data_IF_979139893607
#
_entry.id   IF_979139893607
#
_cell.length_a   1.000
_cell.length_b   1.000
_cell.length_c   1.000
_cell.angle_alpha   90.00
_cell.angle_beta   90.00
_cell.angle_gamma   90.00
#
_symmetry.space_group_name_H-M   'P 1'
#
loop_
_entity.id
_entity.type
_entity.pdbx_description
1 polymer ?
#
# COMPACT_ATOMS: atom_id res chain seq x y z
N UNK A 1 -32.02 56.51 -39.18
CA UNK A 1 -32.29 55.73 -38.31
C UNK A 1 -32.16 53.99 -38.84
N UNK A 2 -31.68 53.51 -40.26
CA UNK A 2 -31.89 52.38 -40.57
C UNK A 2 -30.16 51.81 -40.23
N UNK A 3 -29.07 53.36 -40.57
CA UNK A 3 -27.85 52.24 -40.04
C UNK A 3 -27.69 52.62 -38.31
N UNK A 4 -28.07 53.02 -37.63
CA UNK A 4 -28.34 53.27 -36.26
C UNK A 4 -28.69 51.62 -35.54
N UNK A 5 -29.70 51.14 -36.34
CA UNK A 5 -30.20 49.97 -35.54
C UNK A 5 -29.13 48.95 -36.10
N UNK A 6 -28.57 48.71 -36.98
CA UNK A 6 -27.56 47.83 -37.64
C UNK A 6 -26.92 47.80 -36.50
N UNK A 7 -26.06 49.11 -35.73
CA UNK A 7 -24.89 48.90 -35.29
C UNK A 7 -25.15 48.19 -33.56
N UNK A 8 -26.61 48.49 -33.38
CA UNK A 8 -26.94 48.31 -32.06
C UNK A 8 -27.32 46.50 -31.88
N UNK A 9 -27.75 45.97 -33.38
CA UNK A 9 -27.50 44.36 -33.52
C UNK A 9 -26.41 43.59 -33.39
N UNK A 10 -25.44 44.49 -34.19
CA UNK A 10 -24.05 43.69 -33.67
C UNK A 10 -23.60 43.76 -32.24
N UNK A 11 -23.55 44.40 -32.02
CA UNK A 11 -23.27 45.10 -29.88
C UNK A 11 -23.59 43.64 -29.52
N UNK A 12 -25.01 43.80 -29.73
CA UNK A 12 -25.99 42.50 -29.12
C UNK A 12 -25.33 41.12 -29.32
N UNK A 13 -24.89 40.94 -30.46
CA UNK A 13 -24.25 39.35 -31.07
C UNK A 13 -23.10 39.51 -30.45
N UNK A 14 -22.57 40.53 -30.34
CA UNK A 14 -20.92 40.19 -29.67
C UNK A 14 -20.82 40.25 -28.63
N UNK A 15 -21.74 40.29 -27.36
CA UNK A 15 -22.28 40.33 -25.53
C UNK A 15 -22.61 38.99 -25.42
N UNK A 16 -23.16 38.26 -26.74
CA UNK A 16 -23.56 36.57 -25.98
C UNK A 16 -22.52 35.78 -26.24
N UNK A 17 -21.15 36.20 -27.08
CA UNK A 17 -19.88 35.01 -27.41
C UNK A 17 -18.88 35.11 -25.99
N UNK A 18 -18.71 35.65 -24.42
CA UNK A 18 -18.47 35.49 -23.85
C UNK A 18 -18.84 34.77 -22.69
N UNK A 19 -20.12 34.29 -22.93
CA UNK A 19 -20.34 33.36 -22.11
C UNK A 19 -19.34 31.78 -22.34
N UNK A 20 -18.30 31.84 -22.39
CA UNK A 20 -17.57 31.53 -21.56
C UNK A 20 -18.01 30.65 -20.52
N UNK A 21 -17.69 28.75 -21.19
CA UNK A 21 -18.13 27.92 -19.95
C UNK A 21 -17.05 28.40 -18.94
N UNK A 22 -17.72 29.17 -17.97
CA UNK A 22 -17.59 29.19 -16.45
C UNK A 22 -18.17 27.49 -16.40
N UNK A 23 -16.88 26.61 -15.52
CA UNK A 23 -16.83 25.47 -15.28
C UNK A 23 -17.80 25.82 -14.17
N UNK A 24 -18.86 25.55 -13.52
CA UNK A 24 -19.56 25.63 -12.27
C UNK A 24 -18.72 24.65 -11.48
N UNK A 25 -18.01 25.41 -10.85
CA UNK A 25 -17.03 25.22 -9.54
C UNK A 25 -19.01 24.77 -8.78
N UNK A 26 -18.94 23.84 -8.79
CA UNK A 26 -20.05 23.67 -7.64
C UNK A 26 -20.23 23.63 -6.50
N UNK A 27 -18.64 24.08 -6.16
CA UNK A 27 -18.13 23.98 -4.60
C UNK A 27 -18.29 22.77 -4.05
N UNK A 28 -18.59 21.41 -4.22
CA UNK A 28 -18.32 20.33 -3.98
C UNK A 28 -16.78 20.10 -4.14
N UNK A 29 -16.32 19.37 -3.34
CA UNK A 29 -14.85 19.14 -3.01
C UNK A 29 -14.91 17.35 -3.29
N UNK A 30 -14.30 16.88 -4.68
CA UNK A 30 -13.99 15.98 -5.08
C UNK A 30 -12.28 14.88 -4.94
N UNK A 31 -12.44 14.05 -4.34
CA UNK A 31 -11.54 13.43 -3.89
C UNK A 31 -11.49 11.89 -4.92
N UNK A 32 -10.30 11.28 -5.50
CA UNK A 32 -10.24 10.24 -6.17
C UNK A 32 -9.23 9.06 -5.21
N UNK A 33 -9.68 8.03 -4.70
CA UNK A 33 -8.99 7.10 -4.23
C UNK A 33 -8.56 6.01 -5.28
N UNK A 34 -7.53 5.99 -5.59
CA UNK A 34 -6.66 4.86 -6.46
C UNK A 34 -5.88 4.08 -5.66
N UNK A 35 -6.76 2.76 -5.14
CA UNK A 35 -6.52 1.23 -4.40
C UNK A 35 -5.63 0.73 -5.76
N UNK A 36 -4.23 0.48 -4.91
CA UNK A 36 -3.36 -0.78 -6.37
C UNK A 36 -3.66 -1.80 -6.43
N UNK A 37 -4.87 -3.10 -5.67
CA UNK A 37 -5.45 -3.97 -5.95
C UNK A 37 -6.22 -4.08 -4.55
N UNK A 38 -7.24 -5.25 -4.55
CA UNK A 38 -7.95 -5.64 -3.59
C UNK A 38 -7.29 -6.79 -2.53
N UNK A 39 -7.37 -6.19 -1.44
CA UNK A 39 -6.91 -7.65 -0.24
C UNK A 39 -7.20 -6.60 1.19
N UNK A 40 -7.40 -7.45 2.05
CA UNK A 40 -7.71 -6.91 3.09
C UNK A 40 -7.04 -6.03 4.06
N UNK A 41 -5.92 -5.78 4.01
CA UNK A 41 -5.13 -4.56 4.72
C UNK A 41 -5.51 -3.03 3.37
N UNK A 42 -5.48 -3.11 2.67
CA UNK A 42 -5.53 -2.32 1.52
C UNK A 42 -7.31 -1.74 1.77
N UNK A 43 -8.05 -2.54 1.74
CA UNK A 43 -9.42 -2.68 1.70
C UNK A 43 -9.52 -2.05 2.97
N UNK A 44 -8.87 -2.55 4.66
CA UNK A 44 -9.42 -1.91 5.47
C UNK A 44 -8.61 0.07 5.59
N UNK A 45 -7.16 0.38 4.49
CA UNK A 45 -7.44 1.49 4.44
C UNK A 45 -8.03 2.60 3.81
N UNK A 46 -8.74 2.22 2.49
CA UNK A 46 -9.32 2.72 2.28
C UNK A 46 -10.90 2.40 2.61
N UNK A 47 -11.36 1.60 2.97
CA UNK A 47 -12.73 2.10 4.10
C UNK A 47 -12.38 3.07 5.17
N UNK A 48 -11.37 3.03 5.61
CA UNK A 48 -11.05 4.29 6.84
C UNK A 48 -10.88 5.56 6.25
N UNK A 49 -9.99 5.62 5.39
CA UNK A 49 -10.19 6.86 4.43
C UNK A 49 -11.79 7.18 3.87
N UNK A 50 -12.33 5.98 3.11
CA UNK A 50 -13.57 6.88 2.89
C UNK A 50 -14.54 7.27 4.02
N UNK A 51 -14.69 6.74 5.24
CA UNK A 51 -14.86 7.13 6.56
C UNK A 51 -14.82 8.46 7.31
N UNK A 52 -13.37 9.21 7.12
CA UNK A 52 -13.10 10.28 7.34
C UNK A 52 -13.45 11.35 6.35
N UNK A 53 -13.37 11.05 4.85
CA UNK A 53 -13.89 11.97 3.94
C UNK A 53 -15.43 12.18 4.16
N UNK A 54 -16.31 10.73 4.08
CA UNK A 54 -17.59 11.14 4.77
C UNK A 54 -17.75 11.72 6.00
N UNK A 55 -17.44 11.40 6.91
CA UNK A 55 -17.17 12.72 8.12
C UNK A 55 -16.66 14.30 7.89
N UNK A 56 -16.27 14.67 6.83
CA UNK A 56 -15.63 15.52 6.17
C UNK A 56 -16.90 16.51 5.23
N UNK A 57 -17.65 15.47 5.17
CA UNK A 57 -18.61 15.87 3.84
C UNK A 57 -18.24 16.06 2.32
N UNK A 58 -16.92 15.43 2.39
CA UNK A 58 -16.20 15.28 1.03
C UNK A 58 -16.39 14.52 0.17
N UNK A 59 -17.12 14.62 -1.14
CA UNK A 59 -16.91 13.70 -2.26
C UNK A 59 -15.77 12.45 -2.78
N UNK A 60 -16.34 11.41 -2.95
CA UNK A 60 -14.96 10.78 -3.63
C UNK A 60 -15.78 9.62 -4.17
N UNK A 61 -14.34 9.47 -5.25
CA UNK A 61 -14.73 7.93 -6.09
C UNK A 61 -13.65 7.03 -5.86
N UNK A 62 -13.53 5.72 -5.44
CA UNK A 62 -12.48 4.41 -5.26
C UNK A 62 -12.41 4.28 -6.95
N UNK A 63 -11.07 3.91 -6.89
CA UNK A 63 -10.65 3.14 -8.43
C UNK A 63 -9.66 2.06 -7.94
N UNK A 64 -9.97 1.07 -8.53
CA UNK A 64 -8.99 -0.27 -8.63
C UNK A 64 -7.88 -0.45 -9.48
N UNK A 65 -6.83 -0.03 -9.28
CA UNK A 65 -5.75 -0.79 -10.38
C UNK A 65 -5.44 -1.87 -10.85
N UNK A 66 -5.79 -3.23 -10.07
CA UNK A 66 -5.72 -4.43 -10.78
C UNK A 66 -4.65 -4.92 -10.57
N UNK A 67 -3.58 -4.50 -9.66
CA UNK A 67 -2.01 -4.63 -9.76
C UNK A 67 -1.13 -4.48 -11.21
N UNK A 68 -1.94 -4.03 -11.77
CA UNK A 68 -1.56 -3.40 -13.14
C UNK A 68 -1.19 -2.21 -13.84
N UNK A 69 0.20 -1.83 -13.88
CA UNK A 69 0.70 -0.14 -13.65
C UNK A 69 -0.07 0.19 -15.06
N UNK A 70 -0.82 -0.38 -16.21
CA UNK A 70 -1.10 0.26 -17.75
C UNK A 70 -2.69 0.71 -16.94
N UNK A 71 -3.41 -0.43 -16.68
CA UNK A 71 -4.71 -0.19 -15.33
C UNK A 71 -4.56 1.04 -15.20
N UNK A 72 -3.78 1.22 -13.77
CA UNK A 72 -3.24 2.51 -13.02
C UNK A 72 -2.68 3.61 -13.40
N UNK A 73 -2.24 3.63 -14.98
CA UNK A 73 -1.53 4.81 -15.41
C UNK A 73 -3.07 5.62 -16.33
N UNK A 74 -4.18 4.45 -17.15
CA UNK A 74 -5.31 5.28 -17.62
C UNK A 74 -6.05 5.32 -16.48
N UNK A 75 -5.85 4.93 -15.11
CA UNK A 75 -6.95 5.82 -14.21
C UNK A 75 -6.54 7.27 -13.74
N UNK A 76 -4.89 7.21 -13.34
CA UNK A 76 -4.42 8.58 -13.27
C UNK A 76 -4.80 9.78 -14.46
N UNK A 77 -4.71 8.96 -15.99
CA UNK A 77 -5.37 10.07 -16.83
C UNK A 77 -6.40 10.45 -16.29
N UNK A 78 -7.43 9.66 -16.29
CA UNK A 78 -8.66 10.16 -16.15
C UNK A 78 -8.85 10.79 -14.91
N UNK A 79 -8.32 10.72 -13.61
CA UNK A 79 -8.68 11.38 -12.49
C UNK A 79 -8.07 12.90 -12.80
N UNK A 80 -7.01 13.09 -13.52
CA UNK A 80 -6.36 14.48 -13.75
C UNK A 80 -7.42 15.61 -15.33
N UNK A 81 -8.33 14.45 -15.30
CA UNK A 81 -9.31 15.04 -16.83
C UNK A 81 -10.26 14.98 -15.75
N UNK A 82 -10.95 14.59 -15.13
CA UNK A 82 -11.85 14.83 -14.19
C UNK A 82 -11.93 16.02 -13.08
N UNK A 83 -10.94 16.88 -12.81
CA UNK A 83 -10.80 17.85 -11.84
C UNK A 83 -10.74 17.84 -10.69
N UNK A 84 -10.41 16.33 -10.46
CA UNK A 84 -10.34 15.47 -9.21
C UNK A 84 -9.18 16.70 -7.91
N UNK A 85 -10.12 17.35 -7.06
CA UNK A 85 -9.53 18.46 -5.55
C UNK A 85 -8.22 17.73 -5.60
N UNK A 86 -8.17 16.39 -5.14
CA UNK A 86 -7.32 15.76 -4.53
C UNK A 86 -7.26 13.70 -5.06
N UNK A 87 -5.74 13.66 -5.02
CA UNK A 87 -5.58 12.10 -5.02
C UNK A 87 -4.95 11.09 -3.86
N UNK A 88 -5.57 10.37 -3.87
CA UNK A 88 -5.14 9.30 -2.48
C UNK A 88 -5.23 8.17 -3.14
N UNK A 89 -3.78 7.79 -3.65
CA UNK A 89 -3.40 6.74 -3.84
C UNK A 89 -2.97 5.48 -2.90
N UNK A 90 -3.59 4.37 -2.83
CA UNK A 90 -3.26 3.33 -1.66
C UNK A 90 -2.04 2.50 -2.33
N UNK A 91 -1.16 2.13 -1.35
CA UNK A 91 0.03 1.35 -1.98
C UNK A 91 0.98 1.94 -3.08
N UNK A 92 2.52 1.59 -3.02
CA UNK A 92 3.77 2.49 -3.72
C UNK A 92 3.38 2.63 -5.19
N UNK A 93 2.96 1.10 -5.49
CA UNK A 93 2.78 1.67 -7.42
C UNK A 93 1.50 2.45 -7.81
N UNK A 94 0.72 2.74 -7.26
CA UNK A 94 -0.03 2.88 -7.24
C UNK A 94 0.06 4.87 -7.34
N UNK A 95 0.82 5.32 -5.98
CA UNK A 95 1.42 6.38 -5.81
C UNK A 95 1.92 6.83 -6.91
N UNK A 96 3.28 6.02 -7.02
CA UNK A 96 4.30 6.42 -8.29
C UNK A 96 3.23 6.87 -9.77
N UNK A 97 2.36 5.79 -9.94
CA UNK A 97 1.46 5.99 -11.15
C UNK A 97 0.70 7.27 -11.07
N UNK A 98 0.05 8.06 -9.93
CA UNK A 98 -0.73 9.02 -9.69
C UNK A 98 0.29 10.25 -9.75
N UNK A 99 1.15 10.23 -9.18
CA UNK A 99 2.28 11.62 -8.91
C UNK A 99 2.77 11.87 -10.37
N UNK A 100 3.13 10.55 -10.95
CA UNK A 100 3.66 10.12 -12.75
C UNK A 100 2.41 11.38 -13.47
N UNK A 101 1.15 10.78 -13.31
CA UNK A 101 0.11 11.20 -13.92
C UNK A 101 -0.30 12.78 -13.77
N UNK A 102 -0.08 13.47 -12.66
CA UNK A 102 -0.18 14.62 -12.20
C UNK A 102 0.71 15.47 -12.50
N UNK A 103 1.51 15.06 -13.20
CA UNK A 103 2.88 15.93 -13.04
C UNK A 103 3.02 16.81 -13.89
N UNK A 104 3.29 18.51 -13.36
CA UNK A 104 3.02 19.88 -13.35
C UNK A 104 1.80 19.95 -13.18
N UNK A 105 0.89 19.48 -12.36
CA UNK A 105 -0.66 19.70 -11.63
C UNK A 105 0.10 20.49 -10.43
N UNK A 106 -1.05 21.33 -9.76
CA UNK A 106 -0.86 21.38 -8.29
C UNK A 106 -2.28 21.02 -7.88
N UNK A 107 -2.03 19.28 -7.53
CA UNK A 107 -3.23 18.62 -7.10
C UNK A 107 -2.85 17.62 -5.90
N UNK A 108 -3.09 17.96 -4.82
CA UNK A 108 -2.57 17.15 -3.49
C UNK A 108 -2.40 16.27 -3.78
N UNK A 109 -1.51 15.20 -3.77
CA UNK A 109 -1.76 13.74 -3.69
C UNK A 109 -1.09 13.19 -1.94
N UNK A 110 -1.85 12.22 -1.45
CA UNK A 110 -1.38 12.20 -0.52
C UNK A 110 -1.29 10.44 -0.39
N UNK A 111 -0.04 9.89 0.05
CA UNK A 111 -0.01 8.43 -0.43
C UNK A 111 -0.65 7.80 0.78
N UNK A 112 -1.02 6.63 0.80
CA UNK A 112 -1.50 5.81 1.91
C UNK A 112 -0.47 4.48 1.71
N UNK A 113 0.22 3.71 2.79
CA UNK A 113 1.08 2.90 2.83
C UNK A 113 2.33 2.53 1.86
N UNK A 114 3.01 3.38 1.45
CA UNK A 114 3.84 3.49 0.71
C UNK A 114 4.92 3.02 1.85
N UNK A 115 5.45 1.50 1.54
CA UNK A 115 6.82 1.36 2.88
C UNK A 115 8.29 2.35 2.77
N UNK A 116 8.82 2.82 1.57
CA UNK A 116 9.91 3.76 1.50
C UNK A 116 9.41 4.28 0.47
N UNK A 117 8.89 5.65 0.71
CA UNK A 117 8.46 6.67 0.01
C UNK A 117 9.86 7.49 -0.98
N UNK A 118 11.29 7.55 0.01
CA UNK A 118 11.97 8.17 -0.57
C UNK A 118 12.96 6.93 -1.57
N UNK A 119 12.48 6.17 -1.32
CA UNK A 119 13.25 5.08 -2.66
C UNK A 119 12.11 4.83 -3.62
N UNK A 120 11.00 5.21 -3.51
CA UNK A 120 9.59 5.02 -4.66
C UNK A 120 9.80 7.14 -5.45
N UNK A 121 10.50 7.49 -5.15
CA UNK A 121 11.11 9.04 -5.49
C UNK A 121 9.49 9.78 -4.67
N UNK A 122 9.05 9.71 -4.01
CA UNK A 122 7.76 10.06 -3.41
C UNK A 122 7.79 11.49 -2.44
N UNK A 123 8.99 11.75 -2.22
CA UNK A 123 9.38 12.87 -1.23
C UNK A 123 9.78 14.42 -2.11
N UNK A 124 10.46 15.14 -1.70
CA UNK A 124 10.51 16.56 -2.04
C UNK A 124 9.98 17.28 -2.98
N UNK A 125 8.50 16.91 -3.09
CA UNK A 125 7.65 17.78 -3.44
C UNK A 125 6.53 18.35 -3.19
N UNK A 126 6.21 19.67 -3.25
CA UNK A 126 5.46 20.77 -2.51
C UNK A 126 4.40 20.03 -2.31
N UNK A 127 3.09 19.25 -3.03
CA UNK A 127 1.84 18.86 -3.22
C UNK A 127 2.01 17.21 -2.90
N UNK A 128 2.89 16.59 -2.69
CA UNK A 128 3.18 15.21 -2.59
C UNK A 128 3.25 15.05 -0.77
N UNK A 129 2.56 13.89 -0.28
CA UNK A 129 2.66 13.48 1.21
C UNK A 129 1.98 12.05 1.23
N UNK A 130 2.25 11.80 2.48
CA UNK A 130 0.98 10.56 2.93
C UNK A 130 1.73 9.96 4.40
N UNK A 131 1.31 8.54 4.61
CA UNK A 131 1.53 7.78 5.25
C UNK A 131 2.82 6.14 4.63
N UNK A 132 3.84 5.94 5.56
CA UNK A 132 4.57 4.65 5.35
C UNK A 132 4.19 4.28 6.50
N UNK A 133 4.09 2.51 6.02
CA UNK A 133 4.25 1.24 6.83
C UNK A 133 5.38 0.38 6.95
N UNK A 134 6.43 1.21 6.41
CA UNK A 134 7.67 1.04 7.01
C UNK A 134 8.20 -0.38 7.74
N UNK A 135 8.78 -1.14 7.39
CA UNK A 135 8.84 -2.32 8.44
C UNK A 135 9.94 -2.39 9.12
N UNK A 136 9.72 -2.73 10.09
CA UNK A 136 10.59 -3.42 11.30
C UNK A 136 11.67 -4.88 10.82
N UNK A 137 12.28 -4.99 9.67
CA UNK A 137 12.32 -6.02 9.36
C UNK A 137 13.50 -7.06 9.97
N UNK A 138 14.33 -6.45 10.77
CA UNK A 138 15.15 -7.15 11.75
C UNK A 138 14.43 -7.02 12.69
N UNK A 139 13.70 -6.91 13.27
CA UNK A 139 12.27 -7.53 14.68
C UNK A 139 11.75 -8.27 13.86
N UNK A 140 11.53 -8.70 12.60
CA UNK A 140 10.59 -9.78 12.07
C UNK A 140 11.61 -11.11 12.41
N UNK A 141 12.86 -10.61 11.63
CA UNK A 141 13.81 -11.65 11.89
C UNK A 141 14.10 -12.46 13.11
N UNK A 142 14.34 -11.20 14.29
CA UNK A 142 14.13 -11.65 15.41
C UNK A 142 13.06 -12.51 16.19
N UNK A 143 11.51 -12.25 15.50
CA UNK A 143 10.73 -13.30 15.77
C UNK A 143 11.13 -14.02 15.22
N UNK A 144 11.68 -15.08 13.80
CA UNK A 144 12.36 -16.38 13.59
C UNK A 144 13.11 -16.67 14.41
N UNK A 145 13.76 -16.13 15.13
CA UNK A 145 15.14 -16.96 15.78
C UNK A 145 14.52 -17.38 17.28
N UNK A 146 13.36 -16.23 17.43
CA UNK A 146 12.86 -16.41 18.74
C UNK A 146 12.15 -17.63 18.95
N UNK A 147 11.34 -17.85 17.80
CA UNK A 147 10.66 -19.42 17.41
C UNK A 147 11.62 -20.48 17.29
N UNK A 148 12.43 -20.13 16.65
CA UNK A 148 13.76 -21.18 16.44
C UNK A 148 15.04 -20.82 16.24
N UNK A 149 15.83 -20.69 17.56
CA UNK A 149 17.18 -20.88 17.27
C UNK A 149 18.06 -21.21 16.87
N UNK A 150 17.61 -22.46 16.18
CA UNK A 150 18.48 -23.02 14.99
C UNK A 150 18.48 -23.25 13.74
N UNK A 151 17.54 -21.66 13.41
CA UNK A 151 17.30 -21.12 12.00
C UNK A 151 18.75 -21.39 11.19
N UNK A 152 19.21 -21.95 10.23
CA UNK A 152 20.65 -21.79 9.57
C UNK A 152 20.38 -21.03 8.36
N UNK A 153 18.92 -21.48 7.47
CA UNK A 153 18.79 -20.42 5.82
C UNK A 153 17.46 -20.00 6.14
N UNK A 154 17.61 -18.69 5.61
CA UNK A 154 16.26 -17.91 5.59
C UNK A 154 15.88 -17.82 3.96
N UNK A 155 14.47 -18.45 3.33
CA UNK A 155 14.04 -18.27 1.98
C UNK A 155 13.48 -16.89 2.24
N UNK A 156 13.97 -15.49 1.23
CA UNK A 156 13.91 -14.05 1.00
C UNK A 156 12.96 -14.49 -0.37
N UNK A 157 11.49 -14.61 -0.21
CA UNK A 157 10.13 -14.66 -1.47
C UNK A 157 9.88 -13.08 -1.86
N UNK A 158 10.17 -12.64 -2.82
CA UNK A 158 9.62 -10.83 -2.93
C UNK A 158 9.29 -10.68 -4.62
N UNK A 159 8.68 -9.73 -4.98
CA UNK A 159 8.70 -10.02 -6.37
C UNK A 159 9.58 -8.33 -7.02
N UNK A 160 10.97 -8.58 -7.75
CA UNK A 160 11.50 -7.43 -8.72
C UNK A 160 10.57 -6.23 -8.85
N UNK A 161 9.55 -6.55 -9.14
CA UNK A 161 8.48 -5.24 -9.48
C UNK A 161 7.91 -4.49 -9.09
N UNK A 162 8.22 -4.52 -7.62
CA UNK A 162 7.71 -3.88 -6.22
C UNK A 162 8.92 -3.42 -5.42
N UNK A 163 9.03 -1.71 -5.62
CA UNK A 163 10.32 -1.37 -5.32
C UNK A 163 10.19 -1.07 -3.60
N UNK A 164 8.55 -0.92 -2.86
CA UNK A 164 8.40 -0.96 -1.37
C UNK A 164 8.88 -2.59 -1.08
N UNK A 165 9.86 -3.66 -1.68
CA UNK A 165 10.45 -5.05 -1.46
C UNK A 165 11.74 -4.33 -1.54
N UNK A 166 12.48 -3.95 -1.97
CA UNK A 166 14.07 -3.51 -2.00
C UNK A 166 14.43 -3.13 -0.96
N UNK A 167 14.07 -2.21 -0.22
CA UNK A 167 14.48 -1.63 0.65
C UNK A 167 14.93 -3.07 2.26
N UNK A 168 13.00 -3.85 2.37
CA UNK A 168 13.19 -4.71 3.54
C UNK A 168 13.87 -5.63 2.93
N UNK A 169 13.87 -6.11 1.78
CA UNK A 169 15.07 -6.82 1.46
C UNK A 169 16.73 -6.96 1.82
N UNK A 170 16.89 -5.73 1.51
CA UNK A 170 18.53 -5.22 1.88
C UNK A 170 18.58 -5.65 3.20
N UNK A 171 17.78 -4.97 3.33
CA UNK A 171 17.70 -5.50 5.57
C UNK A 171 17.72 -6.32 6.19
N UNK A 172 17.19 -7.23 5.40
CA UNK A 172 17.22 -8.42 5.77
C UNK A 172 18.30 -9.56 5.80
N UNK A 173 18.84 -8.91 4.11
CA UNK A 173 20.38 -9.77 3.88
C UNK A 173 21.45 -9.34 4.66
N UNK A 174 21.65 -7.78 5.27
CA UNK A 174 22.67 -7.00 5.72
C UNK A 174 22.26 -8.15 7.47
N UNK A 175 21.61 -8.24 7.63
CA UNK A 175 21.08 -8.47 9.24
C UNK A 175 21.67 -10.12 9.47
N UNK A 176 21.02 -10.73 8.18
CA UNK A 176 21.33 -11.90 8.19
C UNK A 176 22.81 -12.38 8.01
N UNK A 177 23.72 -11.51 7.41
CA UNK A 177 24.97 -12.02 7.09
C UNK A 177 25.82 -11.64 8.70
N UNK A 178 24.73 -10.39 9.18
CA UNK A 178 25.53 -9.90 10.53
C UNK A 178 25.70 -11.25 11.56
N UNK A 179 24.49 -11.87 11.70
CA UNK A 179 23.76 -13.49 11.83
C UNK A 179 24.26 -14.43 11.68
N UNK A 180 25.43 -14.53 10.62
CA UNK A 180 25.98 -15.63 9.50
C UNK A 180 24.68 -16.58 9.90
N UNK A 181 23.94 -16.47 9.15
CA UNK A 181 22.84 -16.87 8.92
C UNK A 181 22.78 -16.76 6.70
N UNK A 182 22.50 -17.79 6.25
CA UNK A 182 22.73 -17.82 5.27
C UNK A 182 21.15 -17.75 4.32
N UNK A 183 20.82 -17.04 3.29
CA UNK A 183 19.52 -16.68 2.66
C UNK A 183 19.93 -17.48 1.45
N UNK A 184 18.14 -17.48 0.57
CA UNK A 184 18.11 -17.92 -0.52
C UNK A 184 17.54 -17.20 -1.22
N UNK A 185 17.48 -16.24 -2.14
CA UNK A 185 16.45 -15.11 -2.90
C UNK A 185 15.75 -15.79 -3.63
N UNK A 186 14.65 -15.89 -3.82
CA UNK A 186 13.80 -16.27 -5.00
C UNK A 186 12.53 -15.10 -5.15
N UNK A 187 12.55 -14.68 -6.78
CA UNK A 187 11.35 -14.04 -6.85
C UNK A 187 10.55 -14.68 -8.39
N UNK A 188 9.12 -13.80 -8.10
CA UNK A 188 8.51 -14.08 -8.93
C UNK A 188 7.43 -12.58 -8.94
N UNK A 189 6.82 -12.05 -10.30
CA UNK A 189 6.15 -11.10 -10.75
C UNK A 189 4.77 -11.14 -11.13
N UNK A 190 4.77 -12.49 -11.49
CA UNK A 190 3.65 -13.08 -11.99
C UNK A 190 2.72 -14.49 -11.00
N UNK A 191 1.90 -14.49 -10.92
CA UNK A 191 1.06 -15.37 -9.86
C UNK A 191 1.99 -16.89 -10.19
N UNK A 192 1.91 -17.45 -11.50
CA UNK A 192 2.77 -18.14 -11.79
C UNK A 192 4.18 -18.66 -11.49
N UNK A 193 5.02 -17.62 -11.67
CA UNK A 193 6.36 -17.05 -11.24
C UNK A 193 6.79 -17.16 -9.61
N UNK A 194 5.61 -16.56 -8.93
CA UNK A 194 5.57 -16.88 -7.35
C UNK A 194 5.42 -18.00 -7.07
N UNK A 195 4.23 -18.98 -7.34
CA UNK A 195 4.24 -20.30 -7.12
C UNK A 195 5.61 -21.29 -7.19
N UNK A 196 6.04 -20.90 -8.34
CA UNK A 196 7.39 -21.82 -9.11
C UNK A 196 8.04 -21.20 -8.21
N UNK A 197 8.61 -19.86 -7.48
CA UNK A 197 9.88 -19.16 -6.63
C UNK A 197 9.56 -20.01 -5.25
N UNK A 198 8.38 -19.87 -4.64
CA UNK A 198 7.83 -20.36 -3.51
C UNK A 198 8.11 -21.98 -3.37
N UNK A 199 8.21 -22.80 -4.23
CA UNK A 199 8.37 -24.49 -4.42
C UNK A 199 9.81 -24.47 -4.61
N UNK A 200 10.56 -23.83 -5.17
CA UNK A 200 11.80 -23.54 -5.31
C UNK A 200 12.40 -23.12 -3.81
N UNK A 201 11.88 -23.50 -2.90
CA UNK A 201 12.38 -22.76 -1.17
C UNK A 201 12.12 -23.99 -0.70
N UNK A 202 11.08 -24.93 -0.78
CA UNK A 202 10.92 -26.13 0.06
C UNK A 202 11.79 -26.89 0.37
N UNK A 203 12.49 -27.20 1.32
CA UNK A 203 13.52 -28.27 1.70
C UNK A 203 14.56 -27.92 1.60
N UNK A 204 14.70 -26.27 1.61
CA UNK A 204 15.92 -25.82 1.00
C UNK A 204 16.60 -24.76 2.07
N UNK A 205 15.44 -24.14 3.11
CA UNK A 205 15.31 -23.34 4.20
C UNK A 205 14.36 -23.65 5.19
N UNK A 206 14.93 -23.07 6.10
CA UNK A 206 14.57 -22.89 7.65
C UNK A 206 12.98 -22.55 7.91
N UNK A 207 12.95 -21.12 7.48
CA UNK A 207 12.01 -20.00 7.33
C UNK A 207 11.61 -19.50 6.28
N UNK A 208 10.44 -18.72 6.10
CA UNK A 208 10.48 -17.70 4.83
C UNK A 208 10.61 -16.51 5.46
N UNK A 209 10.71 -14.98 4.22
CA UNK A 209 10.61 -13.64 5.00
C UNK A 209 9.80 -13.39 3.08
N UNK A 210 8.46 -12.68 3.60
CA UNK A 210 8.59 -12.00 2.37
C UNK A 210 7.88 -10.37 2.96
N UNK A 211 8.35 -9.58 2.61
CA UNK A 211 7.95 -7.81 2.68
C UNK A 211 6.60 -7.61 2.12
N UNK A 212 6.00 -6.31 2.56
CA UNK A 212 4.94 -5.59 2.41
C UNK A 212 4.67 -5.63 0.40
N UNK A 213 4.68 -7.11 -0.07
CA UNK A 213 5.15 -7.10 -1.37
C UNK A 213 3.56 -7.91 -2.07
N UNK A 214 3.31 -6.72 -3.27
CA UNK A 214 1.37 -7.32 -3.40
C UNK A 214 1.87 -7.84 -4.46
N UNK A 215 2.19 -8.43 -5.20
CA UNK A 215 2.67 -9.58 -6.62
C UNK A 215 2.56 -11.03 -5.30
N UNK A 216 3.25 -10.95 -4.36
CA UNK A 216 3.33 -11.93 -3.94
C UNK A 216 1.85 -12.70 -3.06
N UNK A 217 1.26 -11.01 -2.53
CA UNK A 217 0.05 -11.28 -1.71
C UNK A 217 -1.04 -11.42 -2.58
N UNK A 218 -1.03 -11.57 -4.32
CA UNK A 218 -2.32 -11.66 -4.88
C UNK A 218 -2.57 -13.59 -4.95
N UNK A 219 -1.32 -13.92 -4.48
CA UNK A 219 -1.58 -15.33 -4.35
C UNK A 219 -1.14 -16.07 -3.17
N UNK A 220 -1.12 -15.14 -2.49
CA UNK A 220 -0.82 -15.43 -0.69
C UNK A 220 -1.49 -16.74 -0.28
N UNK A 221 -2.54 -16.79 -0.05
CA UNK A 221 -2.92 -18.82 0.58
C UNK A 221 -2.54 -19.79 -0.19
N UNK A 222 -2.09 -19.70 -2.01
CA UNK A 222 -1.20 -20.84 -2.07
C UNK A 222 0.16 -20.50 -2.12
N UNK A 223 0.70 -19.64 -1.63
CA UNK A 223 2.09 -19.79 -0.79
C UNK A 223 2.05 -20.17 0.52
N UNK A 224 1.18 -19.78 1.33
CA UNK A 224 1.30 -20.61 2.29
C UNK A 224 1.15 -21.64 2.66
N UNK A 225 0.13 -22.09 1.63
CA UNK A 225 -0.47 -23.60 1.66
C UNK A 225 0.64 -24.57 1.44
N UNK A 226 1.73 -24.06 0.11
CA UNK A 226 2.80 -24.65 -0.12
C UNK A 226 4.04 -24.50 0.84
N UNK A 227 3.96 -23.78 1.80
CA UNK A 227 5.21 -23.48 2.59
C UNK A 227 4.53 -24.37 4.17
N UNK A 228 3.17 -24.11 4.17
CA UNK A 228 2.92 -25.18 5.61
C UNK A 228 2.56 -26.31 5.14
N UNK A 229 2.40 -26.87 4.06
CA UNK A 229 2.60 -27.88 3.66
C UNK A 229 4.10 -28.58 3.78
N UNK A 230 5.21 -28.09 3.61
CA UNK A 230 6.44 -27.90 3.43
C UNK A 230 7.04 -28.33 4.98
N UNK A 231 6.52 -27.40 6.20
CA UNK A 231 6.58 -27.56 7.27
C UNK A 231 7.34 -26.37 7.69
N UNK A 232 7.42 -25.39 6.58
CA UNK A 232 7.94 -24.15 6.54
C UNK A 232 7.54 -22.56 7.02
N UNK A 233 8.08 -21.94 7.89
CA UNK A 233 7.16 -20.94 8.61
C UNK A 233 7.32 -19.75 7.92
N UNK A 234 6.16 -19.09 7.83
CA UNK A 234 6.02 -18.13 6.54
C UNK A 234 5.95 -16.63 7.44
N UNK A 235 7.01 -16.02 8.01
CA UNK A 235 7.05 -14.56 8.10
C UNK A 235 6.69 -13.32 7.15
N UNK A 236 6.18 -12.58 7.17
CA UNK A 236 5.24 -11.68 6.65
C UNK A 236 5.30 -9.99 6.80
N UNK A 237 5.42 -9.20 5.72
CA UNK A 237 5.10 -7.64 6.31
C UNK A 237 3.65 -7.03 6.89
N UNK A 238 2.52 -7.87 6.43
CA UNK A 238 1.31 -7.70 6.43
C UNK A 238 0.66 -8.78 7.02
N UNK A 239 -0.15 -7.96 7.92
CA UNK A 239 -1.69 -8.82 8.28
C UNK A 239 -2.49 -9.71 7.56
N UNK A 240 -2.57 -9.28 6.42
CA UNK A 240 -3.02 -9.55 5.41
C UNK A 240 -2.64 -11.09 4.95
N UNK A 241 -1.21 -11.14 4.61
CA UNK A 241 -0.51 -12.83 4.56
C UNK A 241 -1.02 -13.77 5.56
N UNK A 242 -0.57 -12.97 6.94
CA UNK A 242 -1.21 -14.40 8.06
C UNK A 242 -3.08 -14.49 8.21
N UNK A 243 -3.72 -13.85 7.40
CA UNK A 243 -5.09 -14.08 7.18
C UNK A 243 -5.03 -14.95 6.38
N UNK A 244 -4.35 -14.72 5.10
CA UNK A 244 -3.88 -15.65 4.18
C UNK A 244 -3.88 -17.05 4.39
N UNK A 245 -2.69 -17.70 5.59
CA UNK A 245 -2.59 -18.41 6.45
C UNK A 245 -0.93 -18.55 6.34
N UNK A 246 -0.03 -17.22 6.24
CA UNK A 246 1.17 -17.45 6.78
C UNK A 246 1.51 -17.66 8.02
N UNK A 247 2.49 -17.29 8.59
CA UNK A 247 2.77 -17.60 9.97
C UNK A 247 2.71 -16.67 10.94
N UNK A 248 3.20 -15.38 10.52
CA UNK A 248 3.43 -14.43 11.42
C UNK A 248 3.78 -13.35 10.87
N UNK A 249 3.64 -11.76 11.06
CA UNK A 249 4.04 -10.90 11.05
C UNK A 249 4.33 -9.51 11.98
N UNK A 250 4.96 -8.93 11.90
CA UNK A 250 5.09 -7.96 12.72
C UNK A 250 4.72 -5.98 11.99
N UNK A 251 3.78 -5.92 12.09
CA UNK A 251 3.34 -4.60 11.33
C UNK A 251 2.56 -3.18 12.16
N UNK A 252 1.98 -2.53 11.31
CA UNK A 252 1.07 -1.40 11.55
C UNK A 252 -0.71 -1.98 12.23
N UNK A 253 -1.04 -0.59 12.18
CA UNK A 253 -2.44 -1.10 12.14
C UNK A 253 -3.20 -0.59 10.55
N UNK A 254 -3.88 -1.30 9.94
CA UNK A 254 -4.03 -0.46 8.83
C UNK A 254 -5.41 0.77 9.00
N UNK A 255 -6.11 -0.01 9.73
CA UNK A 255 -7.18 1.13 9.92
C UNK A 255 -7.16 2.31 10.37
N UNK A 256 -6.07 2.19 11.36
CA UNK A 256 -5.44 3.79 12.14
C UNK A 256 -4.52 4.48 10.77
N UNK A 257 -3.84 3.57 10.24
CA UNK A 257 -2.74 4.23 8.73
C UNK A 257 -4.04 5.35 7.63
N UNK A 258 -5.24 4.30 7.66
CA UNK A 258 -6.25 5.07 6.44
C UNK A 258 -6.75 6.27 7.20
N UNK A 259 -6.94 5.91 8.48
CA UNK A 259 -7.74 7.54 9.23
C UNK A 259 -6.54 8.51 8.94
N UNK A 260 -5.45 8.37 9.30
CA UNK A 260 -4.75 9.20 9.67
C UNK A 260 -4.40 9.86 8.19
N UNK A 261 -4.48 9.15 7.09
CA UNK A 261 -4.41 9.33 6.01
C UNK A 261 -5.31 9.86 5.32
N UNK A 262 -6.40 9.89 5.53
CA UNK A 262 -8.10 10.81 5.09
C UNK A 262 -7.88 11.70 6.30
N UNK A 263 -7.86 12.15 7.62
CA UNK A 263 -7.79 13.01 8.48
C UNK A 263 -6.22 14.34 7.43
N UNK A 264 -5.30 13.54 7.29
CA UNK A 264 -4.32 14.38 6.43
C UNK A 264 -5.06 14.98 5.34
N UNK A 265 -5.85 13.97 4.60
CA UNK A 265 -6.17 14.77 3.29
C UNK A 265 -7.23 15.68 3.14
N UNK A 266 -8.20 15.57 4.21
CA UNK A 266 -9.41 16.50 5.38
C UNK A 266 -8.70 17.42 5.30
N UNK A 267 -7.57 17.86 6.03
CA UNK A 267 -7.04 18.90 6.90
C UNK A 267 -6.30 20.15 5.38
N UNK A 268 -5.87 19.13 4.22
CA UNK A 268 -5.17 20.00 3.04
C UNK A 268 -5.78 20.93 2.48
N UNK A 269 -7.01 19.45 2.30
CA UNK A 269 -8.40 20.49 1.59
C UNK A 269 -8.56 21.27 1.92
N UNK A 270 -9.34 21.90 3.42
CA UNK A 270 -9.28 22.62 4.04
C UNK A 270 -8.52 23.85 4.08
N UNK A 271 -7.08 23.77 3.63
CA UNK A 271 -6.23 24.83 2.89
C UNK A 271 -4.99 24.93 4.43
N UNK A 272 -4.93 23.84 4.91
CA UNK A 272 -3.51 23.38 5.44
C UNK A 272 -2.46 23.15 4.89
N UNK A 273 -1.34 22.83 4.97
CA UNK A 273 -0.20 22.83 4.68
C UNK A 273 -0.01 21.31 4.28
N UNK A 274 0.81 21.38 3.23
CA UNK A 274 1.19 19.67 2.92
C UNK A 274 2.77 19.28 4.07
N UNK A 275 2.43 18.20 4.80
CA UNK A 275 3.70 18.25 5.69
C UNK A 275 3.85 17.13 5.43
N UNK A 276 5.77 16.76 5.80
CA UNK A 276 6.21 15.81 5.44
C UNK A 276 5.59 14.55 5.94
N UNK A 277 6.04 13.34 5.36
CA UNK A 277 4.94 11.92 5.26
C UNK A 277 4.85 11.67 6.90
N UNK A 278 4.08 10.84 7.13
CA UNK A 278 4.24 10.21 8.31
C UNK A 278 4.45 8.65 8.50
N UNK A 279 5.57 8.57 9.05
CA UNK A 279 6.12 6.93 9.29
C UNK A 279 4.96 6.36 10.64
N UNK A 280 3.85 5.36 10.17
CA UNK A 280 3.09 4.68 10.98
C UNK A 280 3.88 4.52 12.28
N UNK A 281 3.33 4.18 13.86
CA UNK A 281 4.11 3.27 14.45
C UNK A 281 3.67 1.89 14.44
N UNK A 282 4.58 1.24 14.66
CA UNK A 282 4.47 -0.76 14.47
C UNK A 282 4.95 -1.25 15.49
N UNK A 283 5.13 -2.61 15.84
CA UNK A 283 5.34 -3.21 17.10
C UNK A 283 3.80 -4.16 17.08
N UNK A 284 2.98 -4.03 16.69
CA UNK A 284 1.89 -5.24 16.30
C UNK A 284 2.17 -6.57 16.10
N UNK A 285 2.38 -7.60 16.75
CA UNK A 285 2.21 -9.07 15.88
C UNK A 285 1.55 -9.66 16.31
N UNK A 286 0.95 -10.04 14.56
CA UNK A 286 -0.10 -10.77 14.23
C UNK A 286 0.04 -12.04 13.84
N UNK A 287 -0.43 -13.43 14.75
CA UNK A 287 0.22 -14.24 14.59
C UNK A 287 -1.06 -15.70 13.99
N UNK A 288 -0.69 -16.17 12.80
CA UNK A 288 -2.28 -17.07 12.56
C UNK A 288 -2.07 -18.74 13.51
N UNK A 289 -2.97 -18.87 14.22
CA UNK A 289 -2.92 -19.95 15.61
C UNK A 289 -3.21 -21.01 14.91
N UNK A 290 -4.38 -21.09 14.08
CA UNK A 290 -4.23 -22.59 12.58
C UNK A 290 -3.08 -22.92 12.30
N UNK A 291 -2.72 -22.07 11.30
CA UNK A 291 -0.77 -22.42 10.97
C UNK A 291 0.46 -22.43 12.13
N UNK A 292 0.41 -22.01 13.58
CA UNK A 292 0.94 -22.52 13.75
C UNK A 292 0.79 -23.80 14.62
N UNK A 293 -0.34 -24.23 14.97
CA UNK A 293 -0.79 -25.35 15.56
C UNK A 293 -0.50 -26.20 14.77
N UNK A 294 -0.86 -26.08 13.05
CA UNK A 294 -0.22 -27.17 12.44
C UNK A 294 1.21 -27.64 11.75
N UNK A 295 2.15 -26.35 11.96
CA UNK A 295 3.67 -26.91 12.33
C UNK A 295 4.21 -26.89 13.30
N UNK A 296 3.09 -27.13 14.49
CA UNK A 296 3.56 -27.74 15.95
C UNK A 296 4.72 -26.05 16.75
N UNK A 297 4.40 -24.96 15.99
CA UNK A 297 5.52 -23.88 16.63
C UNK A 297 4.85 -23.15 18.22
N UNK A 298 5.31 -22.72 19.08
CA UNK A 298 5.00 -22.36 20.10
C UNK A 298 5.72 -20.46 19.82
N UNK A 299 4.40 -19.77 19.36
CA UNK A 299 4.58 -18.24 19.51
C UNK A 299 5.01 -17.68 20.89
N UNK A 300 4.42 -18.21 22.07
CA UNK A 300 4.70 -17.20 23.52
C UNK A 300 5.21 -16.67 23.52
N UNK A 301 6.51 -16.68 22.67
CA UNK A 301 7.85 -15.76 23.25
C UNK A 301 7.13 -14.37 23.06
N UNK A 302 6.49 -14.69 21.98
CA UNK A 302 6.01 -13.14 21.04
C UNK A 302 5.28 -11.68 22.62
N UNK A 303 4.94 -12.88 23.73
CA UNK A 303 4.61 -11.68 24.39
C UNK A 303 5.88 -10.97 25.37
N UNK A 304 6.81 -11.45 25.37
CA UNK A 304 8.03 -10.73 25.42
C UNK A 304 8.71 -9.67 25.10
N UNK A 305 8.22 -10.14 23.64
CA UNK A 305 8.72 -9.12 22.42
C UNK A 305 7.91 -7.91 21.92
N UNK A 306 6.65 -8.24 22.27
CA UNK A 306 5.65 -6.88 21.71
C UNK A 306 4.65 -6.21 22.54
N UNK A 307 3.92 -5.23 22.92
CA UNK A 307 3.16 -4.97 23.41
C UNK A 307 1.39 -5.45 23.33
N UNK A 308 1.51 -5.67 22.03
CA UNK A 308 0.35 -6.05 21.31
C UNK A 308 0.47 -7.48 20.54
N UNK A 309 -0.21 -8.71 20.67
CA UNK A 309 0.16 -9.89 19.96
C UNK A 309 -1.22 -10.27 19.33
N UNK A 310 -1.99 -10.56 18.28
CA UNK A 310 -3.33 -10.55 17.98
C UNK A 310 -2.84 -11.99 17.46
N UNK A 311 -4.14 -13.12 17.86
CA UNK A 311 -4.44 -14.42 17.26
C UNK A 311 -5.68 -14.04 16.56
N UNK A 312 -5.08 -14.81 15.21
CA UNK A 312 -5.81 -15.24 14.08
C UNK A 312 -5.77 -16.12 13.56
N UNK A 313 -7.47 -16.42 13.00
CA UNK A 313 -7.53 -17.59 12.24
C UNK A 313 -7.09 -17.50 10.62
N UNK A 314 -7.27 -18.59 9.67
CA UNK A 314 -7.13 -18.46 8.34
C UNK A 314 -8.47 -18.11 7.69
N UNK A 315 -9.03 -16.79 6.98
CA UNK A 315 -10.00 -15.97 6.52
C UNK A 315 -10.02 -17.30 4.49
N UNK A 316 -11.11 -17.92 4.57
CA UNK A 316 -10.78 -18.86 3.20
C UNK A 316 -11.63 -17.76 2.08
N UNK A 317 -11.01 -17.41 1.61
CA UNK A 317 -11.45 -16.59 0.44
C UNK A 317 -12.93 -16.99 -0.48
#
# INVERSE_FOLDING_TARGET
MKKFMSIILVAVMALSLFTGCANKDDGITKVAIVQQLDHSSLDEIRTAIEAELTAAGIEFKSFNGQNDASTLNQIGAQVVSDDYDAIIPIATLAAQCMVTAADGKDIPIIYAACSDPASAGLTGMANVTGTSDALNTKFIIDMMLAVNPDISCVGLLYSNSEINSETPIAEAKAYLDEKGIAYLEKTGNAADEVITAANALVGRCDAVFTPTDNAIMNVAGAVAEILNNAGIPHYTGADSFVTAGSFATCGVNYTELGSYTGKMAVDILKGGTVPEFHVMDGGIITVNSETAAALSLDFSVFDAMANTVLAVSTIAD
#
